data_IF_716374861756
#
_entry.id   IF_716374861756
#
_cell.length_a   1.000
_cell.length_b   1.000
_cell.length_c   1.000
_cell.angle_alpha   90.00
_cell.angle_beta   90.00
_cell.angle_gamma   90.00
#
_symmetry.space_group_name_H-M   'P 1'
#
loop_
_entity.id
_entity.type
_entity.pdbx_description
1 polymer ?
#
# COMPACT_ATOMS: atom_id res chain seq x y z
N UNK A 1 -59.33 -34.23 -43.00
CA UNK A 1 -58.09 -35.07 -42.43
C UNK A 1 -57.19 -34.66 -42.08
N UNK A 2 -57.30 -33.91 -41.41
CA UNK A 2 -55.55 -33.44 -40.46
C UNK A 2 -55.01 -34.78 -40.00
N UNK A 3 -53.70 -34.93 -40.64
CA UNK A 3 -52.83 -36.03 -39.81
C UNK A 3 -51.52 -34.83 -39.09
N UNK A 4 -51.85 -35.62 -37.68
CA UNK A 4 -51.10 -34.89 -36.16
C UNK A 4 -49.61 -35.46 -36.26
N UNK A 5 -49.29 -36.56 -37.29
CA UNK A 5 -47.54 -37.08 -36.77
C UNK A 5 -46.97 -36.49 -37.24
N UNK A 6 -46.64 -35.37 -37.64
CA UNK A 6 -45.75 -34.80 -38.50
C UNK A 6 -44.74 -33.57 -37.72
N UNK A 7 -45.29 -33.55 -36.34
CA UNK A 7 -44.54 -32.71 -35.52
C UNK A 7 -43.34 -33.20 -34.31
N UNK A 8 -42.84 -34.75 -34.96
CA UNK A 8 -41.68 -35.14 -33.99
C UNK A 8 -40.74 -35.58 -34.78
N UNK A 9 -40.57 -35.58 -35.93
CA UNK A 9 -39.39 -36.37 -36.61
C UNK A 9 -38.16 -35.71 -36.62
N UNK A 10 -37.42 -35.62 -35.49
CA UNK A 10 -36.18 -34.85 -35.49
C UNK A 10 -35.43 -35.81 -36.35
N UNK A 11 -34.95 -35.22 -37.42
CA UNK A 11 -34.13 -35.30 -38.71
C UNK A 11 -32.97 -36.46 -38.01
N UNK A 12 -32.15 -37.45 -38.58
CA UNK A 12 -31.01 -38.00 -37.99
C UNK A 12 -29.45 -36.75 -37.69
N UNK A 13 -29.19 -36.03 -38.52
CA UNK A 13 -28.80 -34.52 -38.33
C UNK A 13 -28.92 -33.81 -36.84
N UNK A 14 -30.35 -33.72 -36.79
CA UNK A 14 -30.79 -32.58 -35.41
C UNK A 14 -29.77 -33.34 -34.39
N UNK A 15 -30.35 -34.82 -34.87
CA UNK A 15 -29.66 -35.42 -33.29
C UNK A 15 -28.32 -35.58 -33.08
N UNK A 16 -27.34 -35.49 -34.23
CA UNK A 16 -25.99 -35.50 -34.10
C UNK A 16 -25.34 -34.17 -33.73
N UNK A 17 -25.80 -33.04 -34.27
CA UNK A 17 -25.86 -31.78 -33.61
C UNK A 17 -26.25 -31.25 -32.73
N UNK A 18 -27.15 -31.96 -31.65
CA UNK A 18 -26.99 -31.94 -29.98
C UNK A 18 -26.39 -32.80 -29.34
N UNK A 19 -25.72 -33.94 -30.13
CA UNK A 19 -24.62 -34.24 -29.27
C UNK A 19 -23.39 -33.84 -29.10
N UNK A 20 -23.26 -33.26 -30.06
CA UNK A 20 -22.25 -32.47 -30.34
C UNK A 20 -22.00 -31.14 -29.68
N UNK A 21 -23.01 -30.25 -29.54
CA UNK A 21 -23.38 -29.45 -28.32
C UNK A 21 -23.34 -30.03 -27.08
N UNK A 22 -23.73 -30.62 -26.70
CA UNK A 22 -23.73 -31.26 -25.37
C UNK A 22 -21.95 -31.51 -25.17
N UNK A 23 -21.43 -32.57 -26.22
CA UNK A 23 -20.56 -32.70 -25.99
C UNK A 23 -18.94 -31.57 -25.80
N UNK A 24 -19.19 -30.65 -26.25
CA UNK A 24 -18.78 -29.63 -26.89
C UNK A 24 -18.72 -28.26 -25.25
N UNK A 25 -20.22 -28.17 -24.95
CA UNK A 25 -20.88 -28.00 -23.50
C UNK A 25 -20.05 -28.84 -22.39
N UNK A 26 -19.85 -29.88 -22.37
CA UNK A 26 -18.93 -30.90 -21.18
C UNK A 26 -17.72 -30.82 -21.33
N UNK A 27 -17.26 -30.41 -22.86
CA UNK A 27 -15.24 -29.88 -22.40
C UNK A 27 -15.49 -28.58 -22.12
N UNK A 28 -16.61 -27.83 -22.10
CA UNK A 28 -16.24 -26.46 -21.61
C UNK A 28 -16.21 -26.27 -20.14
N UNK A 29 -17.10 -26.86 -19.43
CA UNK A 29 -17.44 -27.10 -18.29
C UNK A 29 -16.51 -28.01 -17.44
N UNK A 30 -15.76 -29.25 -18.20
CA UNK A 30 -14.61 -30.09 -17.67
C UNK A 30 -13.03 -29.29 -17.59
N UNK A 31 -13.02 -27.71 -18.29
CA UNK A 31 -12.26 -26.76 -17.80
C UNK A 31 -11.87 -26.93 -16.18
N UNK A 32 -10.54 -27.08 -15.79
CA UNK A 32 -10.38 -26.89 -14.43
C UNK A 32 -10.70 -25.19 -13.76
N UNK A 33 -11.85 -25.38 -13.85
CA UNK A 33 -11.68 -23.81 -12.92
C UNK A 33 -11.71 -23.94 -11.51
N UNK A 34 -9.84 -23.44 -11.51
CA UNK A 34 -9.51 -23.21 -10.14
C UNK A 34 -10.63 -22.42 -9.19
N UNK A 35 -11.21 -23.22 -8.24
CA UNK A 35 -12.02 -22.61 -7.41
C UNK A 35 -11.72 -21.88 -6.34
N UNK A 36 -11.71 -20.70 -6.79
CA UNK A 36 -11.25 -19.48 -5.67
C UNK A 36 -12.12 -19.17 -5.11
N UNK A 37 -11.70 -19.40 -3.36
CA UNK A 37 -12.42 -19.32 -2.83
C UNK A 37 -12.65 -17.90 -2.38
N UNK A 38 -13.73 -17.49 -2.21
CA UNK A 38 -14.45 -16.33 -2.17
C UNK A 38 -14.17 -15.66 -0.60
N UNK A 39 -14.68 -16.76 0.30
CA UNK A 39 -14.50 -16.07 1.97
C UNK A 39 -12.78 -15.36 2.30
N UNK A 40 -11.86 -16.88 1.55
CA UNK A 40 -10.88 -16.43 1.94
C UNK A 40 -10.51 -14.82 1.65
N UNK A 41 -11.00 -14.78 0.21
CA UNK A 41 -10.47 -13.28 -0.59
C UNK A 41 -11.20 -12.47 -0.28
N UNK A 42 -12.91 -12.37 0.71
CA UNK A 42 -13.37 -11.24 1.43
C UNK A 42 -12.16 -11.04 3.00
N UNK A 43 -11.74 -12.56 3.39
CA UNK A 43 -11.13 -12.09 4.68
C UNK A 43 -10.12 -11.47 4.21
N UNK A 44 -9.04 -11.68 3.78
CA UNK A 44 -8.01 -10.75 2.49
C UNK A 44 -8.16 -9.27 2.73
N UNK A 45 -9.14 -9.20 1.60
CA UNK A 45 -9.59 -7.83 1.26
C UNK A 45 -9.69 -6.87 2.89
N UNK A 46 -10.99 -7.42 3.85
CA UNK A 46 -11.36 -6.51 4.41
C UNK A 46 -10.84 -6.39 5.91
N UNK A 47 -9.25 -7.60 5.75
CA UNK A 47 -8.13 -7.20 6.51
C UNK A 47 -6.45 -6.34 5.87
N UNK A 48 -6.88 -6.42 4.96
CA UNK A 48 -6.12 -5.03 4.10
C UNK A 48 -6.71 -3.79 4.40
N UNK A 49 -7.85 -3.30 4.07
CA UNK A 49 -8.99 -2.46 4.63
C UNK A 49 -8.73 -1.90 5.98
N UNK A 50 -8.55 -2.72 6.63
CA UNK A 50 -8.51 -2.45 8.49
C UNK A 50 -6.82 -2.04 8.72
N UNK A 51 -6.06 -2.72 7.63
CA UNK A 51 -5.03 -2.45 7.84
C UNK A 51 -4.33 -1.09 7.34
N UNK A 52 -4.74 -0.16 6.10
CA UNK A 52 -4.82 0.74 5.40
C UNK A 52 -5.64 1.45 5.84
N UNK A 53 -6.82 1.69 6.98
CA UNK A 53 -7.49 2.38 7.82
C UNK A 53 -6.74 3.06 9.13
N UNK A 54 -6.04 1.82 9.63
CA UNK A 54 -5.00 1.81 11.15
C UNK A 54 -3.69 2.66 10.61
N UNK A 55 -2.95 2.58 9.23
CA UNK A 55 -2.19 3.00 8.75
C UNK A 55 -2.56 4.95 8.70
N UNK A 56 -3.69 4.94 7.80
CA UNK A 56 -4.21 6.28 7.60
C UNK A 56 -4.33 6.80 9.22
N UNK A 57 -4.93 6.95 10.39
CA UNK A 57 -5.02 7.12 11.09
C UNK A 57 -3.48 6.90 12.49
N UNK A 58 -2.66 6.22 11.97
CA UNK A 58 -1.26 6.19 12.59
C UNK A 58 -0.36 7.83 11.86
N UNK A 59 -0.61 7.40 10.94
CA UNK A 59 0.23 8.76 9.86
C UNK A 59 -0.14 9.97 9.91
N UNK A 60 -1.62 9.82 10.42
CA UNK A 60 -2.57 11.41 11.21
C UNK A 60 -1.76 11.45 12.56
N UNK A 61 -1.37 10.99 13.43
CA UNK A 61 -1.27 10.99 15.10
C UNK A 61 0.24 11.24 15.00
N UNK A 62 1.24 11.10 13.99
CA UNK A 62 2.15 11.53 13.77
C UNK A 62 2.54 12.79 13.60
N UNK A 63 2.14 13.73 13.64
CA UNK A 63 1.95 14.93 13.49
C UNK A 63 1.76 15.39 14.86
N UNK A 64 0.79 15.48 15.84
CA UNK A 64 0.53 15.92 17.05
C UNK A 64 1.76 16.10 17.47
N UNK A 65 2.67 14.85 18.05
CA UNK A 65 4.29 15.38 18.85
C UNK A 65 5.44 15.78 17.68
N UNK A 66 5.41 16.57 16.17
CA UNK A 66 5.49 17.81 15.88
C UNK A 66 5.20 19.36 16.18
N UNK A 67 3.84 19.02 16.19
CA UNK A 67 3.13 20.25 16.76
C UNK A 67 3.37 20.69 17.96
N UNK A 68 3.42 19.77 19.11
CA UNK A 68 3.37 19.90 20.49
C UNK A 68 5.03 20.58 20.98
N UNK A 69 5.69 19.92 20.49
CA UNK A 69 7.10 20.50 19.97
C UNK A 69 7.29 21.76 19.75
N UNK A 70 7.01 21.87 18.57
CA UNK A 70 7.19 23.49 18.25
C UNK A 70 6.50 24.34 19.53
N UNK A 71 5.45 24.03 19.81
CA UNK A 71 4.38 25.06 20.37
C UNK A 71 4.77 24.97 21.83
N UNK A 72 5.68 23.74 22.51
CA UNK A 72 6.10 24.03 23.67
C UNK A 72 7.46 24.92 23.63
N UNK A 73 8.47 24.69 22.59
CA UNK A 73 9.87 24.89 22.90
C UNK A 73 10.40 25.78 21.28
N UNK A 74 9.32 26.38 20.72
CA UNK A 74 9.31 27.71 19.95
C UNK A 74 10.64 28.68 20.43
N UNK A 75 10.35 29.45 21.56
CA UNK A 75 10.99 30.48 22.05
C UNK A 75 12.07 30.17 22.64
N UNK A 76 12.70 28.63 22.78
CA UNK A 76 14.22 28.20 23.25
C UNK A 76 14.74 27.66 22.10
N UNK A 77 14.40 27.75 20.85
CA UNK A 77 15.11 27.07 19.70
C UNK A 77 15.68 28.73 19.15
N UNK A 78 17.11 28.06 18.07
CA UNK A 78 17.96 29.44 17.07
C UNK A 78 16.98 29.41 16.71
N UNK A 79 17.48 30.64 15.53
CA UNK A 79 16.64 30.53 15.02
C UNK A 79 16.80 29.85 13.76
N UNK A 80 17.68 29.20 13.31
CA UNK A 80 18.42 27.78 12.74
C UNK A 80 17.37 26.69 12.88
N UNK A 81 17.51 26.28 14.23
CA UNK A 81 16.76 25.46 14.68
C UNK A 81 14.94 25.40 14.33
N UNK A 82 14.28 26.74 14.37
CA UNK A 82 13.12 27.48 14.23
C UNK A 82 12.95 27.11 12.35
N UNK A 83 14.06 27.45 11.90
CA UNK A 83 14.05 27.72 9.90
C UNK A 83 13.91 26.07 9.84
N UNK A 84 14.59 25.39 10.11
CA UNK A 84 14.81 23.96 10.15
C UNK A 84 13.50 22.88 10.65
N UNK A 85 13.11 23.07 11.06
CA UNK A 85 11.58 22.61 11.69
C UNK A 85 10.60 23.10 10.78
N UNK A 86 10.08 24.82 10.77
CA UNK A 86 9.41 25.38 9.50
C UNK A 86 9.59 23.99 8.06
N UNK A 87 10.70 24.34 7.59
CA UNK A 87 11.18 23.72 6.59
C UNK A 87 11.14 22.18 6.52
N UNK A 88 10.97 21.34 7.62
CA UNK A 88 10.31 19.59 7.49
C UNK A 88 8.94 19.70 7.60
N UNK A 89 8.29 20.61 8.56
CA UNK A 89 6.96 20.30 8.56
C UNK A 89 6.18 21.06 6.93
N UNK A 90 7.05 22.10 6.24
CA UNK A 90 6.58 22.42 5.13
C UNK A 90 6.59 21.37 3.74
N UNK A 91 7.18 20.59 4.15
CA UNK A 91 7.86 19.25 2.97
C UNK A 91 7.34 18.16 3.31
N UNK A 92 7.21 17.94 4.46
CA UNK A 92 6.21 16.61 5.08
C UNK A 92 4.82 16.45 5.26
N UNK A 93 4.37 17.72 5.18
CA UNK A 93 2.70 17.79 5.43
C UNK A 93 2.28 17.28 3.78
N UNK A 94 2.49 17.57 2.80
CA UNK A 94 2.36 17.83 1.27
C UNK A 94 2.32 16.30 1.45
N UNK A 95 3.73 15.32 1.53
CA UNK A 95 4.16 14.30 2.02
C UNK A 95 2.49 12.97 1.94
N UNK A 96 2.63 14.02 3.38
CA UNK A 96 1.89 12.58 4.33
C UNK A 96 0.02 12.88 3.37
N UNK A 97 -0.44 14.17 3.12
CA UNK A 97 -1.34 14.73 2.47
C UNK A 97 -1.43 13.34 1.03
N UNK A 98 -0.42 14.24 0.32
CA UNK A 98 -0.14 13.07 -0.80
C UNK A 98 -0.28 10.85 -0.63
N UNK A 99 0.05 10.69 0.39
CA UNK A 99 0.10 9.36 1.18
C UNK A 99 -1.24 9.36 1.41
N UNK A 100 -2.26 10.03 2.07
CA UNK A 100 -2.94 9.57 2.04
C UNK A 100 -4.51 9.22 1.49
N UNK A 101 -3.94 10.48 0.38
CA UNK A 101 -4.59 10.21 -0.57
C UNK A 101 -4.54 8.88 -1.50
N UNK A 102 -3.24 8.52 -1.85
CA UNK A 102 -2.69 7.17 -2.33
C UNK A 102 -3.74 5.79 -1.54
N UNK A 103 -3.71 6.24 -0.26
CA UNK A 103 -3.90 4.98 0.87
C UNK A 103 -5.41 5.18 0.57
N UNK A 104 -6.15 6.40 0.34
CA UNK A 104 -7.81 6.05 0.09
C UNK A 104 -8.23 5.48 -0.78
N UNK A 105 -7.50 4.86 -1.92
CA UNK A 105 -7.93 4.22 -2.93
C UNK A 105 -8.34 2.82 -2.33
N UNK A 106 -7.33 2.35 -1.20
CA UNK A 106 -7.15 1.09 -0.77
C UNK A 106 -8.60 1.11 0.54
N UNK A 107 -8.39 2.28 1.00
CA UNK A 107 -8.73 2.10 2.22
C UNK A 107 -10.38 2.52 2.36
N UNK A 108 -11.26 2.82 1.24
CA UNK A 108 -12.75 3.57 1.23
C UNK A 108 -13.66 2.66 0.26
N UNK A 109 -12.85 1.47 -0.38
CA UNK A 109 -13.23 0.76 -1.74
C UNK A 109 -14.72 0.28 -0.97
N UNK A 110 -15.51 0.17 -1.97
CA UNK A 110 -16.80 -0.96 -1.93
C UNK A 110 -17.09 -1.48 -3.11
N UNK A 111 -17.26 -2.88 -3.11
CA UNK A 111 -17.30 -4.05 -3.99
C UNK A 111 -19.25 -3.80 -4.58
N UNK A 112 -18.83 -2.72 -5.33
CA UNK A 112 -20.11 -2.73 -6.71
C UNK A 112 -20.22 -3.62 -7.70
N UNK A 113 -18.96 -4.14 -8.28
CA UNK A 113 -19.05 -5.11 -9.66
C UNK A 113 -17.74 -5.89 -9.17
N UNK A 114 -17.76 -7.17 -10.42
CA UNK A 114 -16.95 -7.85 -10.01
C UNK A 114 -15.34 -7.91 -11.51
N UNK A 115 -16.01 -7.34 -12.42
CA UNK A 115 -15.32 -6.94 -13.75
C UNK A 115 -14.08 -5.67 -12.82
N UNK A 116 -15.18 -5.06 -12.32
CA UNK A 116 -14.00 -4.08 -11.81
C UNK A 116 -12.80 -3.99 -10.54
N UNK A 117 -12.36 -5.46 -10.14
CA UNK A 117 -12.29 -5.85 -9.09
C UNK A 117 -10.43 -5.88 -9.52
N UNK A 118 -9.96 -6.67 -10.60
CA UNK A 118 -8.59 -6.73 -11.06
C UNK A 118 -7.93 -5.47 -11.15
N UNK A 119 -8.75 -4.17 -12.12
CA UNK A 119 -8.18 -3.37 -12.06
C UNK A 119 -7.85 -2.71 -11.00
N UNK A 120 -9.10 -2.65 -10.03
CA UNK A 120 -8.47 -1.99 -8.66
C UNK A 120 -7.88 -2.41 -7.72
N UNK A 121 -7.51 -3.71 -7.75
CA UNK A 121 -6.39 -4.55 -7.09
C UNK A 121 -5.06 -4.22 -7.47
N UNK A 122 -5.14 -3.81 -8.70
CA UNK A 122 -3.92 -3.10 -9.76
C UNK A 122 -3.65 -2.05 -9.45
N UNK A 123 -4.57 -1.05 -9.37
CA UNK A 123 -4.53 0.50 -8.63
C UNK A 123 -3.65 0.69 -7.50
N UNK A 124 -4.55 -0.35 -6.41
CA UNK A 124 -4.22 -0.59 -4.99
C UNK A 124 -2.51 -1.21 -4.90
N UNK A 125 -2.49 -1.74 -5.44
CA UNK A 125 -0.83 -2.37 -5.38
C UNK A 125 -0.17 -1.40 -6.13
N UNK A 126 -0.48 -0.76 -7.01
CA UNK A 126 0.91 0.05 -7.42
C UNK A 126 0.64 1.38 -6.44
N UNK A 127 -0.43 1.97 -6.12
CA UNK A 127 -0.30 3.10 -4.89
C UNK A 127 0.42 2.52 -3.59
N UNK A 128 0.71 0.73 -3.39
CA UNK A 128 1.39 0.84 -2.24
C UNK A 128 3.13 0.28 -2.37
N UNK A 129 3.23 0.47 -3.81
CA UNK A 129 4.45 0.25 -4.14
C UNK A 129 5.13 1.83 -4.29
N UNK A 130 4.11 2.68 -4.63
CA UNK A 130 4.91 4.14 -4.85
C UNK A 130 4.61 4.67 -2.87
N UNK A 131 3.81 4.42 -2.15
CA UNK A 131 4.20 4.39 -0.79
C UNK A 131 5.29 3.94 -0.21
N UNK A 132 5.90 2.37 -0.35
CA UNK A 132 7.16 1.60 -0.17
C UNK A 132 8.00 3.04 -0.46
N UNK A 133 8.02 2.85 -1.38
CA UNK A 133 9.10 3.85 -2.23
C UNK A 133 9.56 4.83 -1.93
N UNK A 134 8.27 6.12 -1.35
CA UNK A 134 8.31 6.92 -0.51
C UNK A 134 8.72 7.33 0.84
N UNK A 135 7.96 6.21 1.64
CA UNK A 135 8.40 5.84 3.05
C UNK A 135 10.18 5.41 3.30
N UNK A 136 10.05 4.81 2.11
CA UNK A 136 11.57 4.18 2.36
C UNK A 136 13.13 5.48 1.85
N UNK A 137 12.71 6.48 1.60
CA UNK A 137 13.34 7.26 1.04
C UNK A 137 13.64 8.30 2.14
N UNK A 138 12.24 8.84 2.70
CA UNK A 138 11.86 9.79 3.16
C UNK A 138 12.52 9.65 4.53
N UNK A 139 12.23 8.34 5.04
CA UNK A 139 13.10 8.34 6.64
C UNK A 139 14.60 8.63 6.90
N UNK A 140 15.22 8.30 5.77
CA UNK A 140 16.66 8.98 5.26
C UNK A 140 16.75 10.40 5.98
N UNK A 141 16.00 11.02 4.63
CA UNK A 141 15.96 12.55 5.01
C UNK A 141 15.90 13.32 6.63
N UNK A 142 14.72 12.76 6.90
CA UNK A 142 13.97 13.13 8.63
C UNK A 142 15.83 12.23 9.29
N UNK A 143 16.43 11.67 9.10
CA UNK A 143 17.55 11.35 9.98
C UNK A 143 18.41 12.02 9.72
N UNK A 144 18.86 12.33 8.73
CA UNK A 144 19.45 13.64 8.13
C UNK A 144 19.48 14.76 8.94
N UNK A 145 18.32 15.24 8.29
CA UNK A 145 17.89 16.60 9.40
C UNK A 145 17.97 16.60 10.81
N UNK A 146 17.62 15.16 11.97
CA UNK A 146 17.53 14.87 12.88
C UNK A 146 19.43 14.86 13.11
N UNK A 147 20.65 14.76 12.63
CA UNK A 147 21.96 15.32 12.42
C UNK A 147 22.59 16.39 12.53
N UNK A 148 21.51 17.12 11.58
CA UNK A 148 21.86 18.34 11.13
C UNK A 148 21.20 19.48 12.51
N UNK A 149 20.40 19.44 13.04
CA UNK A 149 19.77 19.58 14.27
C UNK A 149 20.92 19.71 15.47
N UNK A 150 20.85 18.19 15.72
CA UNK A 150 22.13 18.03 16.90
C UNK A 150 23.53 18.85 16.81
N UNK A 151 23.89 18.64 15.25
CA UNK A 151 25.03 19.37 15.27
C UNK A 151 25.10 20.78 15.68
N UNK A 152 24.47 21.61 14.73
CA UNK A 152 23.80 22.80 15.12
C UNK A 152 24.05 23.35 16.37
N UNK A 153 23.10 22.70 17.69
CA UNK A 153 22.84 22.60 19.01
C UNK A 153 24.90 22.47 19.60
N UNK A 154 25.51 21.16 19.24
CA UNK A 154 27.08 21.10 20.11
C UNK A 154 27.68 22.51 19.33
N UNK A 155 27.65 22.93 17.97
CA UNK A 155 28.40 24.07 17.60
C UNK A 155 28.02 25.58 18.17
N UNK A 156 26.89 25.33 18.41
CA UNK A 156 25.85 26.65 19.58
C UNK A 156 26.60 26.68 20.62
N UNK A 157 27.53 25.61 21.42
CA UNK A 157 27.60 25.53 22.86
C UNK A 157 26.26 25.26 24.04
N UNK A 158 24.81 24.83 23.44
CA UNK A 158 24.07 24.70 24.29
C UNK A 158 23.94 23.63 24.71
N UNK A 159 24.78 22.12 24.69
CA UNK A 159 24.98 21.14 24.80
C UNK A 159 26.12 21.12 26.23
N UNK A 160 25.40 20.73 26.90
CA UNK A 160 26.31 19.72 28.56
C UNK A 160 27.11 19.01 28.20
N UNK A 161 28.06 18.35 28.33
CA UNK A 161 29.10 17.50 28.37
C UNK A 161 28.29 16.13 28.46
N UNK A 162 27.59 16.32 29.57
CA UNK A 162 26.36 14.67 30.16
C UNK A 162 25.54 14.62 28.97
N UNK A 163 25.08 16.20 28.22
CA UNK A 163 24.32 15.55 27.55
C UNK A 163 24.53 15.07 25.71
N UNK A 164 25.56 14.95 25.78
CA UNK A 164 26.22 14.81 24.72
C UNK A 164 26.47 13.25 24.77
N UNK A 165 27.01 12.23 25.54
CA UNK A 165 26.92 11.04 26.07
C UNK A 165 25.63 10.34 25.75
N UNK A 166 24.52 10.93 26.29
CA UNK A 166 23.24 10.51 26.11
C UNK A 166 22.20 10.62 24.87
N UNK A 167 23.21 11.89 23.90
CA UNK A 167 22.95 11.95 22.67
C UNK A 167 23.58 10.91 21.63
N UNK A 168 24.41 10.72 22.34
CA UNK A 168 25.37 9.67 21.53
C UNK A 168 25.24 8.34 21.60
N UNK A 169 24.62 7.84 22.44
CA UNK A 169 23.41 6.57 22.73
C UNK A 169 22.33 6.39 22.25
N UNK A 170 21.59 7.81 22.02
CA UNK A 170 20.22 7.95 21.19
C UNK A 170 20.78 7.74 20.05
N UNK A 171 21.94 8.23 19.32
CA UNK A 171 22.01 8.26 17.71
C UNK A 171 22.93 7.17 17.80
N UNK A 172 22.62 5.92 18.25
CA UNK A 172 23.78 4.97 18.17
C UNK A 172 22.59 3.70 18.04
N UNK A 173 21.66 3.94 19.04
CA UNK A 173 20.39 2.57 19.08
C UNK A 173 19.32 3.07 17.78
N UNK A 174 19.12 4.70 17.36
CA UNK A 174 18.39 4.68 16.35
C UNK A 174 19.13 4.47 15.14
N UNK A 175 20.43 4.64 14.70
CA UNK A 175 20.96 3.80 13.82
C UNK A 175 20.76 2.83 13.43
N UNK A 176 20.67 1.42 14.53
CA UNK A 176 20.32 0.28 14.54
C UNK A 176 19.34 0.40 14.36
N UNK A 177 18.30 0.86 14.75
CA UNK A 177 16.36 0.82 14.53
C UNK A 177 16.33 1.40 12.76
N UNK A 178 17.12 2.10 12.71
CA UNK A 178 17.52 2.43 10.78
C UNK A 178 17.32 1.54 9.79
N UNK A 179 18.86 0.81 10.51
CA UNK A 179 19.02 -0.11 9.47
C UNK A 179 17.92 -1.48 9.28
N UNK A 180 17.38 -1.42 10.37
CA UNK A 180 15.98 -2.84 10.47
C UNK A 180 14.85 -2.50 10.24
N UNK A 181 14.47 -1.27 10.18
CA UNK A 181 14.09 -0.32 9.11
C UNK A 181 13.83 -0.46 7.69
N UNK A 182 15.17 -0.01 7.02
CA UNK A 182 15.65 0.15 5.80
C UNK A 182 15.43 -1.99 5.39
N UNK A 183 15.90 -2.80 5.91
CA UNK A 183 15.30 -3.85 5.83
C UNK A 183 14.51 -4.65 5.34
N UNK A 184 13.49 -3.94 6.30
CA UNK A 184 12.29 -4.29 6.05
C UNK A 184 11.88 -3.30 5.30
N UNK A 185 11.17 -2.23 5.26
CA UNK A 185 11.04 -1.64 3.92
C UNK A 185 11.68 -1.80 2.36
N UNK A 186 12.51 -1.86 2.12
CA UNK A 186 12.91 -3.11 1.14
C UNK A 186 12.31 -4.03 0.82
N UNK A 187 12.26 -4.94 1.71
CA UNK A 187 11.91 -6.05 1.83
C UNK A 187 10.12 -5.95 1.34
N UNK A 188 9.57 -4.83 1.90
CA UNK A 188 7.83 -4.50 1.59
C UNK A 188 7.85 -3.85 0.59
N UNK A 189 8.99 -3.21 -0.25
CA UNK A 189 8.73 -3.00 -1.18
C UNK A 189 8.97 -3.67 -2.42
N UNK A 190 9.91 -4.37 -2.43
CA UNK A 190 10.36 -5.42 -3.33
C UNK A 190 9.06 -6.76 -3.60
N UNK A 191 7.85 -6.75 -2.30
CA UNK A 191 6.68 -7.94 -2.21
C UNK A 191 5.55 -6.91 -2.97
N UNK A 192 5.70 -6.11 -2.92
CA UNK A 192 4.26 -5.19 -3.62
C UNK A 192 4.89 -4.97 -5.37
N UNK A 193 6.40 -4.87 -5.52
CA UNK A 193 6.61 -4.66 -6.94
C UNK A 193 6.76 -6.41 -7.53
N UNK A 194 6.55 -7.26 -7.12
CA UNK A 194 6.42 -8.70 -7.30
C UNK A 194 5.12 -8.83 -7.83
N UNK A 195 3.88 -8.91 -6.55
CA UNK A 195 2.49 -8.90 -6.88
C UNK A 195 1.82 -7.76 -8.12
N UNK A 196 2.91 -6.68 -8.12
CA UNK A 196 2.61 -6.26 -9.61
C UNK A 196 2.41 -6.74 -11.07
N UNK A 197 4.24 -7.06 -11.23
CA UNK A 197 4.63 -7.56 -12.23
C UNK A 197 3.61 -9.37 -12.57
N UNK A 198 3.17 -9.70 -11.15
CA UNK A 198 2.49 -11.11 -11.09
C UNK A 198 1.11 -10.60 -12.45
N UNK A 199 0.32 -9.83 -11.35
CA UNK A 199 -0.97 -8.87 -12.06
C UNK A 199 -1.00 -8.38 -13.38
N UNK A 200 0.28 -7.83 -13.59
CA UNK A 200 0.43 -7.63 -14.98
C UNK A 200 0.65 -8.53 -16.14
N UNK A 201 1.37 -9.36 -15.85
CA UNK A 201 1.60 -10.75 -16.32
C UNK A 201 -0.10 -11.49 -16.76
N UNK A 202 -0.87 -11.67 -15.70
CA UNK A 202 -1.67 -12.53 -16.09
C UNK A 202 -3.22 -11.50 -16.59
N UNK A 203 -2.92 -9.95 -16.88
CA UNK A 203 -3.54 -8.69 -17.43
C UNK A 203 -3.42 -9.64 -19.32
N UNK A 204 -2.14 -9.59 -19.60
CA UNK A 204 -1.16 -9.78 -20.84
C UNK A 204 -1.22 -11.65 -21.22
N UNK A 205 -2.46 -12.65 -20.62
CA UNK A 205 -2.92 -13.77 -21.12
C UNK A 205 -3.60 -13.89 -21.06
N UNK A 206 -5.10 -12.69 -21.37
CA UNK A 206 -6.39 -12.81 -21.53
C UNK A 206 -6.42 -11.82 -22.80
#
# INVERSE_FOLDING_TARGET
MHNPDKENQKTPSDRTDEKQDDSLSALWQAQPVTAINLEKVKANLSSERKKQRCYMVMDSLMVFPAIYILAKYWGNMSLVAQLMFVFMLATSLPLLVYQLWLRRVAAFYKDSQTADHLMQLTKQVKNNVKIAFMTKHSTWVAVVFGFAFILERYFLGDLAPEKVIKLIIVISSMSIGMLIWYVWAHKRQKRFERQLKTLEAMAQQD
#
